data_IF_486626652655
#
_entry.id   IF_486626652655
#
_cell.length_a   1.000
_cell.length_b   1.000
_cell.length_c   1.000
_cell.angle_alpha   90.00
_cell.angle_beta   90.00
_cell.angle_gamma   90.00
#
_symmetry.space_group_name_H-M   'P 1'
#
loop_
_entity.id
_entity.type
_entity.pdbx_description
1 polymer ?
#
# COMPACT_ATOMS: atom_id res chain seq x y z
N UNK A 1 13.96 -5.62 -13.89
CA UNK A 1 13.04 -6.51 -12.96
C UNK A 1 12.16 -6.01 -12.87
N UNK A 2 11.13 -7.12 -13.23
CA UNK A 2 9.26 -6.91 -12.98
C UNK A 2 9.28 -6.74 -11.79
N UNK A 3 8.27 -6.23 -10.98
CA UNK A 3 7.38 -6.64 -10.25
C UNK A 3 7.40 -8.25 -9.39
N UNK A 4 6.74 -8.62 -10.58
CA UNK A 4 6.79 -10.24 -10.10
C UNK A 4 8.24 -10.53 -9.53
N UNK A 5 9.20 -10.47 -10.30
CA UNK A 5 10.59 -11.35 -10.02
C UNK A 5 11.05 -10.52 -9.10
N UNK A 6 11.10 -8.99 -8.94
CA UNK A 6 11.31 -8.61 -7.46
C UNK A 6 10.46 -8.90 -6.18
N UNK A 7 8.97 -9.87 -6.02
CA UNK A 7 8.20 -9.78 -4.70
C UNK A 7 8.90 -11.32 -4.84
N UNK A 8 9.38 -12.03 -6.15
CA UNK A 8 9.69 -13.39 -5.57
C UNK A 8 11.25 -13.79 -5.04
N UNK A 9 12.23 -12.59 -5.10
CA UNK A 9 13.39 -12.44 -4.72
C UNK A 9 13.16 -11.92 -3.00
N UNK A 10 12.42 -11.06 -2.81
CA UNK A 10 12.22 -10.84 -1.41
C UNK A 10 11.41 -11.74 -0.65
N UNK A 11 10.52 -12.24 -1.17
CA UNK A 11 9.82 -13.95 -0.16
C UNK A 11 11.16 -14.75 0.02
N UNK A 12 12.08 -15.24 -0.54
CA UNK A 12 13.11 -15.95 -0.51
C UNK A 12 13.72 -15.21 0.43
N UNK A 13 14.07 -14.16 0.64
CA UNK A 13 14.93 -13.44 1.31
C UNK A 13 14.33 -13.17 3.20
N UNK A 14 13.19 -12.87 3.05
CA UNK A 14 12.07 -12.87 4.34
C UNK A 14 11.52 -14.14 5.00
N UNK A 15 11.83 -15.01 3.61
CA UNK A 15 11.38 -16.48 4.35
C UNK A 15 13.02 -17.17 5.08
N UNK A 16 14.41 -16.37 4.83
CA UNK A 16 15.36 -17.22 5.17
C UNK A 16 15.39 -16.00 6.68
N UNK A 17 14.79 -15.08 6.64
CA UNK A 17 14.91 -14.06 7.65
C UNK A 17 14.02 -15.10 9.30
N UNK A 18 12.98 -14.95 8.33
CA UNK A 18 11.99 -15.91 8.98
C UNK A 18 12.60 -16.97 9.70
N UNK A 19 13.26 -17.96 8.80
CA UNK A 19 13.64 -19.26 9.51
C UNK A 19 14.60 -19.17 10.25
N UNK A 20 15.44 -18.14 10.76
CA UNK A 20 16.40 -17.64 12.06
C UNK A 20 15.69 -17.49 13.05
N UNK A 21 14.54 -17.13 12.91
CA UNK A 21 13.91 -16.42 14.32
C UNK A 21 13.71 -17.55 15.25
N UNK A 22 13.33 -17.22 16.47
CA UNK A 22 13.40 -17.98 17.45
C UNK A 22 11.95 -17.82 17.66
N UNK A 23 10.94 -17.05 17.39
CA UNK A 23 9.63 -17.47 17.53
C UNK A 23 9.02 -16.68 16.18
N UNK A 24 8.44 -17.92 15.37
CA UNK A 24 7.84 -17.65 13.93
C UNK A 24 6.68 -16.14 14.65
N UNK A 25 6.77 -14.86 13.43
CA UNK A 25 6.15 -13.89 13.40
C UNK A 25 4.44 -14.08 13.69
N UNK A 26 3.78 -13.29 14.01
CA UNK A 26 2.13 -13.35 14.52
C UNK A 26 1.57 -12.59 13.72
N UNK A 27 0.82 -12.29 12.72
CA UNK A 27 -0.10 -11.31 11.80
C UNK A 27 -1.23 -11.72 12.59
N UNK A 28 -2.91 -11.01 12.68
CA UNK A 28 -3.66 -10.98 12.70
C UNK A 28 -4.70 -10.09 12.06
N UNK A 29 -4.93 -10.46 11.04
CA UNK A 29 -6.25 -9.86 10.00
C UNK A 29 -7.95 -9.86 10.47
N UNK A 30 -8.01 -8.52 10.85
CA UNK A 30 -9.38 -8.52 10.87
C UNK A 30 -10.20 -7.96 9.89
N UNK A 31 -11.32 -8.64 9.30
CA UNK A 31 -11.98 -8.02 8.44
C UNK A 31 -13.67 -8.01 8.23
N UNK A 32 -14.44 -7.29 8.03
CA UNK A 32 -15.78 -6.51 8.57
C UNK A 32 -16.25 -7.09 7.38
N UNK A 33 -15.49 -6.75 6.21
CA UNK A 33 -16.37 -6.30 4.63
C UNK A 33 -16.39 -7.68 3.71
N UNK A 34 -17.75 -7.57 3.17
CA UNK A 34 -17.54 -9.55 1.98
C UNK A 34 -17.20 -8.60 1.00
N UNK A 35 -16.87 -7.48 0.42
CA UNK A 35 -16.33 -6.88 -0.68
C UNK A 35 -15.34 -8.00 -1.53
N UNK A 36 -15.26 -8.50 -3.03
CA UNK A 36 -14.70 -9.36 -3.16
C UNK A 36 -13.43 -9.32 -3.80
N UNK A 37 -13.33 -7.74 -3.64
CA UNK A 37 -11.42 -7.61 -4.31
C UNK A 37 -11.03 -7.48 -2.56
N UNK A 38 -11.79 -7.11 -1.64
CA UNK A 38 -11.10 -6.99 0.09
C UNK A 38 -10.99 -8.51 -0.24
N UNK A 39 -11.69 -9.25 -0.33
CA UNK A 39 -11.75 -10.99 0.08
C UNK A 39 -10.25 -11.68 -0.13
N UNK A 40 -10.24 -11.10 -1.84
CA UNK A 40 -9.19 -11.58 -2.41
C UNK A 40 -7.67 -11.02 -2.08
N UNK A 41 -7.92 -9.66 -1.54
CA UNK A 41 -6.54 -9.27 -0.95
C UNK A 41 -5.99 -9.56 0.48
N UNK A 42 -7.40 -10.17 1.12
CA UNK A 42 -6.92 -10.74 2.29
C UNK A 42 -6.58 -12.18 2.26
N UNK A 43 -7.12 -12.77 0.75
CA UNK A 43 -6.69 -14.01 1.01
C UNK A 43 -5.03 -13.99 0.00
N UNK A 44 -4.78 -13.29 -0.68
CA UNK A 44 -3.66 -12.97 -1.16
C UNK A 44 -2.65 -12.91 0.44
N UNK A 45 -2.83 -11.94 1.59
CA UNK A 45 -2.22 -11.47 2.73
C UNK A 45 -1.77 -12.84 3.11
N UNK A 46 -2.69 -13.61 3.24
CA UNK A 46 -2.59 -15.41 3.93
C UNK A 46 -1.62 -16.06 3.18
N UNK A 47 -1.96 -16.18 1.78
CA UNK A 47 -1.39 -16.95 1.14
C UNK A 47 0.30 -16.62 1.24
N UNK A 48 0.44 -15.40 1.32
CA UNK A 48 1.85 -15.04 1.17
C UNK A 48 2.51 -15.11 2.03
N UNK A 49 1.82 -14.75 3.81
CA UNK A 49 2.19 -14.94 5.11
C UNK A 49 2.98 -16.50 5.11
N UNK A 50 1.80 -17.53 4.93
CA UNK A 50 1.97 -19.04 4.77
C UNK A 50 3.14 -19.50 3.91
N UNK A 51 3.84 -18.80 2.71
CA UNK A 51 5.07 -19.15 1.59
C UNK A 51 6.06 -18.70 2.83
N UNK A 52 5.88 -17.27 3.68
CA UNK A 52 6.85 -17.09 3.84
C UNK A 52 7.19 -17.79 5.16
N UNK A 53 5.95 -18.55 5.82
CA UNK A 53 6.46 -19.30 7.32
C UNK A 53 5.74 -18.15 8.21
N UNK A 54 5.17 -17.53 8.14
CA UNK A 54 4.39 -16.48 9.00
C UNK A 54 3.27 -17.04 9.77
N UNK A 55 2.89 -16.86 11.23
CA UNK A 55 1.30 -17.37 11.52
C UNK A 55 0.41 -16.06 11.53
N UNK A 56 -0.41 -16.27 10.22
CA UNK A 56 -1.48 -15.47 10.15
C UNK A 56 -2.78 -16.17 10.32
N UNK A 57 -3.39 -14.99 10.97
CA UNK A 57 -4.96 -15.47 11.60
C UNK A 57 -5.85 -14.48 11.17
N UNK A 58 -6.60 -14.91 10.02
CA UNK A 58 -7.88 -14.01 10.17
C UNK A 58 -9.03 -14.34 11.07
N UNK A 59 -9.46 -13.49 11.40
CA UNK A 59 -10.82 -12.91 12.31
C UNK A 59 -11.71 -12.13 11.81
N UNK A 60 -12.76 -13.10 11.20
CA UNK A 60 -13.89 -12.40 10.48
C UNK A 60 -15.09 -11.77 11.32
N UNK A 61 -15.32 -10.96 11.13
CA UNK A 61 -17.03 -10.35 11.65
C UNK A 61 -17.42 -9.85 11.43
N UNK A 62 -18.89 -10.48 11.80
CA UNK A 62 -19.98 -10.00 10.87
C UNK A 62 -20.36 -8.26 10.51
N UNK A 63 -20.99 -8.08 9.54
CA UNK A 63 -20.78 -6.57 8.92
C UNK A 63 -21.56 -5.45 9.44
N UNK A 64 -22.23 -6.36 10.23
CA UNK A 64 -23.05 -5.08 11.37
C UNK A 64 -22.48 -5.33 12.67
N UNK A 65 -21.35 -5.66 13.04
CA UNK A 65 -20.46 -5.37 14.30
C UNK A 65 -20.40 -4.32 14.64
N UNK A 66 -20.74 -3.39 15.79
CA UNK A 66 -20.90 -2.50 16.50
C UNK A 66 -18.96 -1.95 16.57
N UNK A 67 -19.42 -0.53 16.31
CA UNK A 67 -17.64 0.09 16.42
C UNK A 67 -17.40 0.04 17.67
N UNK A 68 -18.15 -0.15 18.98
CA UNK A 68 -17.84 -0.64 20.35
C UNK A 68 -17.25 -1.92 19.89
N UNK A 69 -17.89 -2.88 19.62
CA UNK A 69 -17.12 -4.19 19.96
C UNK A 69 -15.95 -4.47 19.38
N UNK A 70 -16.31 -3.63 17.64
CA UNK A 70 -14.59 -3.79 17.04
C UNK A 70 -14.02 -2.90 17.76
N UNK A 71 -13.25 -2.01 18.65
CA UNK A 71 -12.86 -1.46 19.32
C UNK A 71 -12.19 -2.70 20.37
N UNK A 72 -13.35 -3.01 21.57
CA UNK A 72 -13.25 -3.87 22.32
C UNK A 72 -12.35 -4.93 22.00
N UNK A 73 -12.50 -5.78 20.51
CA UNK A 73 -11.36 -6.73 20.06
C UNK A 73 -10.20 -5.95 19.35
N UNK A 74 -10.35 -4.89 19.01
CA UNK A 74 -8.62 -4.31 18.94
C UNK A 74 -7.61 -3.85 20.26
N UNK A 75 -8.77 -3.75 21.37
CA UNK A 75 -8.01 -3.51 22.69
C UNK A 75 -7.18 -4.87 22.85
N UNK A 76 -8.32 -5.96 22.99
CA UNK A 76 -7.31 -7.13 22.95
C UNK A 76 -6.47 -8.09 22.78
N UNK A 77 -6.38 -7.39 21.07
CA UNK A 77 -5.01 -7.58 20.45
C UNK A 77 -3.64 -6.65 21.05
N UNK A 78 -4.17 -5.88 21.45
CA UNK A 78 -3.33 -4.86 22.21
C UNK A 78 -2.23 -5.23 22.54
N UNK A 79 -3.17 -5.67 23.98
CA UNK A 79 -2.98 -6.69 24.76
C UNK A 79 -2.28 -8.51 24.94
N UNK A 80 -2.55 -8.67 23.62
CA UNK A 80 -2.13 -10.01 23.55
C UNK A 80 -0.81 -10.26 23.07
N UNK A 81 -0.17 -10.70 23.83
CA UNK A 81 1.76 -10.47 23.55
C UNK A 81 2.27 -11.62 22.74
N UNK A 82 1.04 -12.49 22.40
CA UNK A 82 1.32 -13.77 21.19
C UNK A 82 1.15 -12.99 19.99
N UNK A 83 0.76 -11.87 19.59
CA UNK A 83 0.27 -11.12 18.39
C UNK A 83 1.41 -10.07 18.10
N UNK A 84 2.47 -9.99 17.21
CA UNK A 84 3.16 -9.03 17.05
C UNK A 84 2.99 -7.99 16.27
N UNK A 85 1.82 -8.35 15.14
CA UNK A 85 1.21 -7.17 14.42
C UNK A 85 -0.17 -7.41 14.34
N UNK A 86 -1.26 -6.57 13.80
CA UNK A 86 -2.28 -6.80 13.28
C UNK A 86 -2.94 -5.83 12.46
N UNK A 87 -3.80 -6.08 11.76
CA UNK A 87 -4.47 -4.77 10.59
C UNK A 87 -6.11 -4.97 10.78
N UNK A 88 -6.71 -3.91 10.21
CA UNK A 88 -8.23 -4.07 9.96
C UNK A 88 -8.23 -3.98 8.85
N UNK A 89 -8.74 -4.58 8.03
CA UNK A 89 -8.87 -4.69 6.53
C UNK A 89 -9.92 -3.52 5.84
N UNK A 90 -9.33 -2.09 5.41
CA UNK A 90 -10.29 -1.43 5.01
C UNK A 90 -10.83 -1.70 3.23
N UNK A 91 -11.95 -1.65 3.04
CA UNK A 91 -12.72 -0.28 3.53
C UNK A 91 -13.75 -1.00 4.38
N UNK A 92 -13.94 -0.49 5.84
CA UNK A 92 -15.00 -0.14 6.58
C UNK A 92 -16.60 -0.28 6.54
N UNK A 93 -17.18 -0.98 6.88
CA UNK A 93 -18.92 -0.44 7.05
C UNK A 93 -18.66 1.23 7.53
N UNK A 94 -20.11 1.43 6.80
CA UNK A 94 -20.05 3.06 6.52
C UNK A 94 -20.53 3.73 8.39
N UNK A 95 -20.58 2.49 9.46
CA UNK A 95 -21.78 2.79 10.51
C UNK A 95 -20.13 2.72 11.70
N UNK A 96 -18.66 2.59 10.81
CA UNK A 96 -17.82 2.46 11.81
C UNK A 96 -16.65 4.11 11.55
N UNK A 97 -16.19 4.39 12.27
CA UNK A 97 -15.25 5.80 12.27
C UNK A 97 -14.22 5.35 12.15
N UNK A 98 -13.47 5.07 10.74
CA UNK A 98 -12.35 4.32 10.08
C UNK A 98 -10.89 5.39 11.23
N UNK A 99 -11.46 6.37 11.29
CA UNK A 99 -9.98 7.12 12.08
C UNK A 99 -10.29 6.79 13.90
N UNK A 100 -11.17 6.47 14.43
CA UNK A 100 -11.18 5.79 15.47
C UNK A 100 -10.48 4.24 15.54
N UNK A 101 -10.93 3.74 14.54
CA UNK A 101 -10.10 2.38 14.88
C UNK A 101 -8.88 2.57 14.08
N UNK A 102 -8.18 3.33 13.38
CA UNK A 102 -6.66 3.96 13.14
C UNK A 102 -6.41 4.07 14.47
N UNK A 103 -6.82 5.22 15.09
CA UNK A 103 -6.11 5.23 16.44
C UNK A 103 -6.11 4.16 17.66
N UNK A 104 -6.96 3.45 17.90
CA UNK A 104 -7.40 2.65 18.84
C UNK A 104 -6.36 1.38 19.15
N UNK A 105 -5.65 1.21 17.33
CA UNK A 105 -4.27 0.22 17.19
C UNK A 105 -3.19 0.81 17.87
N UNK A 106 -2.72 -0.14 18.83
CA UNK A 106 -1.39 0.00 19.18
C UNK A 106 -0.30 0.64 18.39
N UNK A 107 0.51 2.30 18.20
CA UNK A 107 1.50 2.38 17.23
C UNK A 107 2.52 1.21 17.00
N UNK A 108 2.64 0.20 18.17
CA UNK A 108 3.91 -0.79 18.08
C UNK A 108 3.41 -1.87 17.43
N UNK A 109 2.04 -2.15 17.68
CA UNK A 109 1.33 -3.07 16.55
C UNK A 109 0.83 -2.73 15.40
N UNK A 110 0.28 -1.92 14.78
CA UNK A 110 0.00 -1.48 13.85
C UNK A 110 1.14 -1.22 12.57
N UNK A 111 0.95 -3.02 11.74
CA UNK A 111 2.56 -2.97 10.62
C UNK A 111 1.84 -2.19 9.50
N UNK A 112 -0.05 -2.19 9.58
CA UNK A 112 -0.27 -1.28 7.98
C UNK A 112 0.20 -0.17 8.31
N UNK A 113 1.04 0.64 8.67
CA UNK A 113 1.70 2.33 9.63
C UNK A 113 0.61 2.96 9.18
N UNK A 114 -0.72 2.89 9.32
CA UNK A 114 -1.88 4.24 9.62
C UNK A 114 -1.90 4.99 10.49
N UNK A 115 -1.57 4.38 11.65
CA UNK A 115 -1.71 4.99 12.90
C UNK A 115 -0.83 6.56 12.98
N UNK A 116 -1.18 7.91 13.56
CA UNK A 116 0.35 8.62 13.39
C UNK A 116 1.45 8.76 14.21
N UNK A 117 1.63 7.78 15.31
CA UNK A 117 2.17 7.77 15.84
C UNK A 117 2.65 6.38 15.90
N UNK A 118 2.54 5.42 14.56
CA UNK A 118 2.89 4.14 14.37
C UNK A 118 4.69 4.94 13.57
N UNK A 119 5.50 3.46 14.07
CA UNK A 119 7.06 3.49 14.02
C UNK A 119 7.41 3.08 12.23
N UNK A 120 6.39 2.34 12.01
CA UNK A 120 5.89 2.02 10.42
C UNK A 120 5.35 2.93 9.50
N UNK A 121 6.53 2.65 8.53
CA UNK A 121 5.92 3.32 7.14
C UNK A 121 5.02 2.26 6.64
N UNK A 122 3.84 3.61 5.87
CA UNK A 122 2.33 2.44 5.35
C UNK A 122 2.88 1.73 3.90
N UNK A 123 2.45 0.15 4.23
CA UNK A 123 2.87 -0.49 3.14
C UNK A 123 2.92 -0.31 1.56
N UNK A 124 1.82 0.49 1.68
CA UNK A 124 1.90 0.78 -0.09
C UNK A 124 2.94 1.83 -0.58
N UNK A 125 3.02 2.65 0.52
CA UNK A 125 4.52 3.47 -0.18
C UNK A 125 5.58 3.17 -0.08
N UNK A 126 5.84 2.68 1.04
CA UNK A 126 7.08 1.74 1.70
C UNK A 126 7.63 0.61 0.31
N UNK A 127 6.48 -0.07 0.20
CA UNK A 127 6.72 -1.21 -0.93
C UNK A 127 7.13 -0.58 -2.62
N UNK A 128 6.55 0.78 -2.79
CA UNK A 128 6.70 1.58 -3.65
C UNK A 128 8.45 2.28 -3.69
N UNK A 129 8.15 2.36 -2.42
CA UNK A 129 9.57 3.56 -2.17
C UNK A 129 10.99 2.25 -2.51
N UNK A 130 10.85 0.66 -2.05
CA UNK A 130 11.90 -0.09 -1.81
C UNK A 130 11.75 -0.80 -3.30
N UNK A 131 10.44 -0.86 -4.25
CA UNK A 131 10.84 -1.35 -5.35
C UNK A 131 11.51 0.04 -6.82
N UNK A 132 11.43 1.05 -6.12
CA UNK A 132 12.38 1.96 -6.96
C UNK A 132 13.63 2.19 -6.57
N UNK A 133 14.09 1.87 -5.25
CA UNK A 133 15.17 1.80 -4.94
C UNK A 133 16.27 0.60 -5.72
N UNK A 134 15.47 -0.47 -5.86
CA UNK A 134 15.68 -1.88 -6.26
C UNK A 134 16.14 -1.77 -7.72
N UNK A 135 15.16 -0.65 -8.68
CA UNK A 135 15.19 -0.41 -9.73
C UNK A 135 16.18 0.62 -10.08
N UNK A 136 16.86 1.17 -9.44
CA UNK A 136 17.69 2.24 -8.87
C UNK A 136 17.39 3.05 -9.68
N UNK A 137 16.10 3.30 -9.23
CA UNK A 137 15.59 5.12 -10.04
C UNK A 137 15.95 6.01 -8.81
N UNK A 138 16.42 7.25 -9.21
CA UNK A 138 16.87 8.02 -8.77
C UNK A 138 15.56 9.21 -8.32
N UNK A 139 15.80 9.71 -6.68
CA UNK A 139 14.44 10.45 -6.14
C UNK A 139 15.35 11.63 -5.67
N UNK A 140 16.49 11.73 -5.53
CA UNK A 140 17.56 12.99 -5.44
C UNK A 140 16.86 14.22 -6.06
N UNK A 141 16.73 15.18 -5.65
CA UNK A 141 16.25 16.30 -7.03
C UNK A 141 15.05 16.13 -8.30
N UNK A 142 14.60 15.06 -7.91
CA UNK A 142 13.55 14.26 -9.01
C UNK A 142 12.46 15.26 -8.39
N UNK A 143 11.61 15.66 -10.06
CA UNK A 143 10.47 16.12 -9.94
C UNK A 143 9.26 14.85 -9.76
N UNK A 144 8.73 14.66 -9.05
CA UNK A 144 8.18 13.83 -8.35
C UNK A 144 6.33 14.33 -8.23
N UNK A 145 5.52 14.20 -8.99
CA UNK A 145 4.25 14.60 -8.77
C UNK A 145 3.41 13.17 -8.27
N UNK A 146 2.51 13.14 -6.81
CA UNK A 146 1.64 12.45 -6.61
C UNK A 146 0.26 12.78 -6.80
N UNK A 147 -0.64 11.89 -7.58
CA UNK A 147 -1.54 12.40 -7.75
C UNK A 147 -2.92 11.20 -7.22
N UNK A 148 -3.20 12.11 -5.80
CA UNK A 148 -4.15 11.73 -5.01
C UNK A 148 -3.31 12.07 -3.83
N UNK A 149 -4.22 12.03 -2.43
CA UNK A 149 -4.31 12.94 -1.03
C UNK A 149 -4.99 11.79 0.01
N UNK A 150 -4.76 10.48 -0.45
CA UNK A 150 -5.57 10.14 0.57
C UNK A 150 -4.35 9.65 1.90
N UNK A 151 -5.14 9.51 3.20
CA UNK A 151 -4.41 9.65 4.34
C UNK A 151 -3.22 8.29 4.16
N UNK A 152 -3.76 6.86 3.53
CA UNK A 152 -3.57 5.86 3.42
C UNK A 152 -2.23 5.61 2.15
N UNK A 153 -2.24 6.55 1.55
CA UNK A 153 -1.32 6.52 0.67
C UNK A 153 -1.15 7.59 -0.10
N UNK A 154 -1.72 8.79 -0.74
CA UNK A 154 -1.03 9.63 -1.61
C UNK A 154 -0.58 10.63 -0.35
N UNK A 155 -0.93 11.05 0.71
CA UNK A 155 0.01 12.19 1.62
C UNK A 155 0.98 11.11 2.57
N UNK A 156 1.16 10.20 2.53
CA UNK A 156 2.32 9.16 2.90
C UNK A 156 3.83 8.76 1.78
N UNK A 157 3.08 8.78 0.77
CA UNK A 157 3.80 8.56 -0.30
C UNK A 157 4.70 10.37 -0.65
N UNK A 158 4.08 11.47 -0.86
CA UNK A 158 4.32 12.47 -1.01
C UNK A 158 5.47 13.01 0.43
N UNK A 159 5.01 12.42 1.42
CA UNK A 159 6.41 12.43 2.75
C UNK A 159 7.40 11.50 2.08
N UNK A 160 6.88 10.85 1.84
CA UNK A 160 8.38 9.64 1.83
C UNK A 160 8.87 10.36 0.81
N UNK A 161 8.74 10.68 -0.22
CA UNK A 161 9.69 10.95 -2.03
C UNK A 161 10.30 12.07 -1.14
N UNK A 162 9.51 13.36 -0.47
CA UNK A 162 10.08 14.42 0.03
C UNK A 162 11.35 14.29 1.18
N UNK A 163 11.10 13.29 2.09
CA UNK A 163 12.09 12.40 2.62
C UNK A 163 13.24 11.96 1.93
N UNK A 164 13.38 11.48 0.68
CA UNK A 164 14.29 11.01 -0.38
C UNK A 164 14.87 11.95 -1.09
N UNK A 165 14.65 13.44 -0.46
CA UNK A 165 14.80 14.59 -1.22
C UNK A 165 14.37 14.58 -2.70
N UNK A 166 13.42 14.20 -3.31
CA UNK A 166 12.71 14.63 -4.39
C UNK A 166 11.51 16.09 -3.66
N UNK A 167 11.86 16.53 -5.52
CA UNK A 167 10.66 17.65 -5.17
C UNK A 167 9.32 17.04 -5.71
N UNK A 168 8.42 17.74 -4.65
CA UNK A 168 7.72 16.82 -4.41
C UNK A 168 5.72 17.70 -4.59
N UNK A 169 5.18 17.58 -5.97
CA UNK A 169 4.08 18.34 -5.63
C UNK A 169 2.86 17.61 -5.84
N UNK A 170 1.49 17.56 -4.95
CA UNK A 170 0.57 16.99 -5.07
C UNK A 170 -0.49 17.23 -5.79
N UNK A 171 -1.03 16.51 -6.19
CA UNK A 171 -2.32 17.07 -7.04
C UNK A 171 -3.43 15.75 -6.93
N UNK A 172 -4.96 16.39 -6.91
CA UNK A 172 -5.63 16.00 -5.90
C UNK A 172 -7.15 16.63 -7.48
N UNK A 173 -8.45 16.50 -6.85
CA UNK A 173 -9.80 16.43 -6.91
C UNK A 173 -10.00 17.79 -7.54
N UNK A 174 -9.55 18.93 -6.88
CA UNK A 174 -9.33 20.41 -7.09
C UNK A 174 -8.59 21.00 -7.76
N UNK A 175 -7.49 20.03 -8.39
CA UNK A 175 -6.20 20.35 -9.18
C UNK A 175 -7.28 20.60 -10.60
N UNK A 176 -6.81 21.97 -11.44
CA UNK A 176 -7.57 22.46 -12.42
C UNK A 176 -6.74 21.01 -13.91
N UNK A 177 -7.22 20.70 -15.07
CA UNK A 177 -6.74 20.26 -15.77
C UNK A 177 -5.71 20.56 -16.47
N UNK A 178 -5.50 22.03 -16.77
CA UNK A 178 -3.94 22.93 -16.89
C UNK A 178 -3.37 22.38 -16.33
N UNK A 179 -3.12 22.77 -15.15
CA UNK A 179 -2.12 22.71 -14.31
C UNK A 179 -1.59 21.06 -13.80
N UNK A 180 -3.08 20.27 -14.13
CA UNK A 180 -1.91 18.80 -14.05
C UNK A 180 -1.57 18.40 -15.33
N UNK A 181 -1.96 18.79 -16.60
CA UNK A 181 -1.20 18.63 -17.52
C UNK A 181 0.51 19.68 -17.18
N UNK A 182 0.33 20.59 -17.08
CA UNK A 182 1.81 21.20 -16.91
C UNK A 182 2.76 20.45 -15.54
N UNK A 183 2.22 19.81 -14.68
CA UNK A 183 2.95 18.93 -13.73
C UNK A 183 3.08 17.43 -14.05
N UNK A 184 2.29 16.90 -14.99
CA UNK A 184 2.30 15.56 -15.52
C UNK A 184 3.76 15.61 -16.24
N UNK A 185 3.70 16.73 -17.87
CA UNK A 185 4.80 16.81 -18.72
C UNK A 185 5.97 16.88 -17.80
N UNK A 186 6.18 17.77 -17.03
CA UNK A 186 7.28 18.09 -16.30
C UNK A 186 8.10 16.66 -15.06
N UNK A 187 7.03 16.14 -15.16
CA UNK A 187 7.40 15.34 -13.64
C UNK A 187 8.39 13.97 -14.13
N UNK A 188 9.80 13.51 -13.42
CA UNK A 188 10.58 12.57 -13.17
C UNK A 188 9.77 10.92 -12.92
N UNK A 189 8.95 11.20 -11.88
CA UNK A 189 8.12 10.19 -11.28
C UNK A 189 6.70 10.76 -10.75
N UNK A 190 5.90 9.94 -11.11
CA UNK A 190 4.04 9.87 -11.36
C UNK A 190 3.93 8.84 -10.25
N UNK A 191 3.40 9.16 -8.84
CA UNK A 191 2.50 8.12 -8.41
C UNK A 191 0.47 8.67 -8.35
N UNK A 192 0.01 7.57 -8.76
CA UNK A 192 -1.27 7.76 -9.32
C UNK A 192 -2.19 7.01 -8.21
N UNK A 193 -3.23 7.28 -7.50
CA UNK A 193 -3.57 7.06 -6.95
C UNK A 193 -4.80 7.73 -6.16
N UNK A 194 -6.02 7.46 -7.44
CA UNK A 194 -7.40 8.72 -7.30
C UNK A 194 -8.42 7.35 -7.26
N UNK A 195 -8.55 6.47 -7.65
CA UNK A 195 -9.47 5.18 -7.97
C UNK A 195 -10.18 5.59 -9.15
N UNK A 196 -10.01 6.58 -10.33
CA UNK A 196 -10.55 6.28 -11.28
C UNK A 196 -9.68 6.33 -12.56
N UNK A 197 -10.43 5.30 -13.20
CA UNK A 197 -9.68 4.28 -14.07
C UNK A 197 -9.63 5.33 -15.29
N UNK A 198 -8.08 5.19 -16.16
CA UNK A 198 -7.87 5.45 -17.25
C UNK A 198 -7.47 7.37 -16.80
N UNK A 199 -7.93 7.70 -15.43
CA UNK A 199 -7.25 9.08 -15.75
C UNK A 199 -6.00 9.67 -16.18
N UNK A 200 -4.81 8.81 -16.44
CA UNK A 200 -4.04 9.55 -17.20
C UNK A 200 -3.50 8.51 -18.02
N UNK A 201 -3.55 9.00 -19.35
CA UNK A 201 -3.85 8.82 -20.81
C UNK A 201 -3.17 9.39 -22.14
N UNK A 202 -3.37 9.32 -23.16
CA UNK A 202 -2.25 9.06 -24.35
C UNK A 202 -2.28 11.01 -24.27
N UNK A 203 -3.42 11.39 -23.68
CA UNK A 203 -3.73 13.52 -24.17
C UNK A 203 -2.80 14.24 -23.29
N UNK A 204 -2.02 13.16 -22.15
CA UNK A 204 -0.91 13.94 -21.67
C UNK A 204 0.53 13.77 -21.98
N UNK A 205 1.68 14.66 -22.10
CA UNK A 205 2.47 14.73 -22.37
C UNK A 205 3.72 14.20 -21.55
N UNK A 206 4.30 13.12 -21.32
CA UNK A 206 4.99 12.42 -20.60
C UNK A 206 6.58 12.98 -20.97
N UNK A 207 7.39 13.03 -19.80
CA UNK A 207 9.20 12.39 -19.86
C UNK A 207 9.18 11.08 -20.69
N UNK A 208 10.13 10.66 -21.62
CA UNK A 208 11.12 9.57 -21.92
C UNK A 208 11.09 8.88 -20.93
N UNK A 209 11.81 9.78 -19.97
CA UNK A 209 12.34 8.30 -18.60
C UNK A 209 11.59 8.57 -17.83
N UNK A 210 10.66 9.03 -17.55
CA UNK A 210 9.52 9.41 -16.36
C UNK A 210 8.81 7.52 -16.19
N UNK A 211 8.71 7.62 -14.64
CA UNK A 211 8.25 6.21 -14.30
C UNK A 211 6.99 6.45 -13.42
N UNK A 212 6.00 6.16 -13.80
CA UNK A 212 4.53 6.08 -13.57
C UNK A 212 4.07 4.79 -12.52
N UNK A 213 4.24 4.87 -11.14
CA UNK A 213 3.55 3.94 -10.40
C UNK A 213 2.39 4.59 -10.28
N UNK A 214 1.30 3.49 -11.25
CA UNK A 214 -0.02 3.09 -11.05
C UNK A 214 -0.65 2.43 -9.72
N UNK A 215 -1.36 3.13 -8.19
CA UNK A 215 -1.79 2.46 -7.59
C UNK A 215 -3.42 2.16 -7.52
N UNK A 216 -3.67 2.75 -8.49
CA UNK A 216 -5.35 2.55 -9.01
C UNK A 216 -5.78 0.96 -9.15
N UNK A 217 -6.76 0.79 -8.50
CA UNK A 217 -7.68 -0.31 -8.53
C UNK A 217 -9.04 -0.18 -8.81
N UNK A 218 -9.23 -0.16 -10.09
CA UNK A 218 -10.52 -0.32 -10.30
C UNK A 218 -11.43 -1.23 -11.36
N UNK A 219 -12.35 -1.33 -10.81
CA UNK A 219 -13.27 -2.98 -11.65
C UNK A 219 -14.13 -2.79 -12.40
N UNK A 220 -14.36 -3.44 -13.73
CA UNK A 220 -15.23 -3.50 -14.81
C UNK A 220 -15.63 -4.83 -14.73
N UNK A 221 -16.78 -4.69 -16.05
CA UNK A 221 -16.82 -6.26 -16.41
C UNK A 221 -15.58 -6.60 -17.37
N UNK A 222 -14.35 -5.92 -17.54
CA UNK A 222 -13.42 -6.34 -18.49
C UNK A 222 -12.40 -6.65 -17.81
N UNK A 223 -12.51 -6.44 -16.39
CA UNK A 223 -11.32 -7.10 -15.19
C UNK A 223 -10.87 -5.74 -14.29
N UNK A 224 -9.91 -5.79 -14.05
CA UNK A 224 -8.60 -4.95 -12.96
C UNK A 224 -7.89 -3.88 -14.46
N UNK A 225 -8.49 -2.49 -13.97
CA UNK A 225 -7.79 -1.30 -14.38
C UNK A 225 -7.24 -0.37 -13.36
N UNK A 226 -6.01 -0.12 -13.67
CA UNK A 226 -5.55 1.35 -13.24
C UNK A 226 -6.00 2.32 -12.91
N UNK A 227 -5.35 3.39 -12.61
CA UNK A 227 -5.87 5.18 -12.71
C UNK A 227 -5.04 5.59 -13.93
N UNK A 228 -4.23 4.53 -14.75
CA UNK A 228 -3.35 5.38 -15.83
C UNK A 228 -4.01 4.22 -17.03
N UNK A 229 -3.83 4.48 -18.25
CA UNK A 229 -3.75 3.24 -19.49
C UNK A 229 -2.85 2.50 -19.49
N UNK A 230 -2.61 1.54 -19.93
CA UNK A 230 -1.38 0.72 -19.95
C UNK A 230 -0.70 1.26 -21.27
N UNK A 231 0.69 0.92 -21.36
CA UNK A 231 1.54 1.17 -22.35
C UNK A 231 1.59 2.77 -22.48
N UNK A 232 1.82 3.84 -21.43
CA UNK A 232 2.35 5.04 -21.59
C UNK A 232 3.69 5.50 -22.48
N UNK A 233 3.83 6.16 -22.97
CA UNK A 233 5.32 5.98 -23.78
C UNK A 233 6.16 6.82 -22.40
N UNK A 234 6.18 6.04 -21.40
CA UNK A 234 7.10 6.09 -20.21
C UNK A 234 8.01 4.86 -20.14
N UNK A 235 9.30 5.31 -19.62
CA UNK A 235 10.16 4.39 -19.40
C UNK A 235 9.92 3.33 -18.42
N UNK A 236 9.23 3.70 -17.68
CA UNK A 236 8.75 2.41 -16.50
C UNK A 236 7.20 2.61 -16.34
N UNK A 237 6.47 1.52 -16.46
CA UNK A 237 4.63 1.90 -15.93
C UNK A 237 4.59 0.76 -15.39
N UNK A 238 4.28 0.54 -13.85
CA UNK A 238 3.67 -0.24 -13.23
C UNK A 238 2.43 -0.88 -13.68
N UNK A 239 2.16 -1.98 -13.94
CA UNK A 239 0.85 -3.37 -14.48
C UNK A 239 -0.04 -2.90 -13.32
N UNK A 240 -1.37 -2.58 -13.91
CA UNK A 240 -2.57 -2.91 -13.03
C UNK A 240 -3.31 -4.01 -13.78
N UNK A 241 -3.31 -5.41 -13.23
CA UNK A 241 -3.32 -6.14 -11.88
C UNK A 241 -1.20 -6.53 -12.12
N UNK A 242 -1.01 -6.95 -11.03
CA UNK A 242 -0.03 -7.67 -10.53
C UNK A 242 1.30 -6.65 -10.57
N UNK A 243 0.83 -5.33 -10.13
CA UNK A 243 1.43 -4.21 -9.62
C UNK A 243 1.89 -3.87 -8.05
N UNK A 244 1.09 -2.78 -8.05
CA UNK A 244 1.83 -2.19 -6.47
C UNK A 244 0.87 -3.24 -5.13
N UNK A 245 -0.21 -3.64 -5.61
CA UNK A 245 -0.38 -4.93 -4.83
C UNK A 245 -0.03 -5.31 -3.98
N UNK A 246 1.17 -6.22 -4.81
CA UNK A 246 1.79 -7.80 -5.22
C UNK A 246 2.85 -6.48 -4.11
N UNK A 247 3.67 -4.97 -4.06
CA UNK A 247 4.80 -4.40 -3.26
C UNK A 247 3.99 -3.97 -1.98
N UNK A 248 2.56 -4.03 -1.56
CA UNK A 248 2.22 -3.46 -0.95
C UNK A 248 2.22 -4.52 0.59
N UNK A 249 1.73 -5.68 0.18
CA UNK A 249 1.66 -7.55 0.63
C UNK A 249 3.04 -7.65 0.92
N UNK A 250 3.99 -7.19 0.10
CA UNK A 250 5.47 -7.77 0.68
C UNK A 250 5.77 -6.42 1.99
N UNK A 251 5.20 -5.54 1.86
CA UNK A 251 5.73 -4.80 2.67
C UNK A 251 5.10 -4.55 4.05
N UNK A 252 3.82 -5.06 4.06
CA UNK A 252 3.11 -5.45 5.76
C UNK A 252 4.09 -7.23 5.96
N UNK A 253 4.38 -7.86 5.24
CA UNK A 253 5.87 -8.67 5.72
C UNK A 253 6.74 -8.31 6.31
N UNK A 254 7.46 -7.28 5.91
CA UNK A 254 8.59 -6.54 6.29
C UNK A 254 7.96 -5.61 7.85
N UNK A 255 7.11 -5.07 7.64
CA UNK A 255 6.57 -4.19 8.70
C UNK A 255 6.88 -5.43 10.03
N UNK A 256 6.25 -6.19 9.72
CA UNK A 256 5.82 -7.53 10.63
C UNK A 256 7.15 -7.95 11.38
N UNK A 257 7.83 -8.56 10.35
CA UNK A 257 9.03 -8.64 10.73
C UNK A 257 10.40 -7.50 11.38
N UNK A 258 9.69 -6.10 10.99
CA UNK A 258 10.39 -4.95 11.92
C UNK A 258 9.58 -4.79 13.52
N UNK A 259 8.59 -5.69 13.34
CA UNK A 259 7.86 -5.19 14.86
C UNK A 259 8.82 -5.66 16.01
N UNK A 260 9.69 -7.39 15.66
CA UNK A 260 10.27 -8.18 16.12
C UNK A 260 11.48 -7.70 16.79
N UNK A 261 12.44 -6.80 16.58
CA UNK A 261 13.42 -5.73 16.53
C UNK A 261 13.41 -4.78 17.77
#
# INVERSE_FOLDING_TARGET
MTIKEYVKVRKEEIKNEVSKMDRVPSLVIIQLNEDEASKAYVKGKLKDASELGIKATLIKLPIETSEVDLLNKIDELNNDNSVDGFIVQMPLPKHIDESKVTLAISPTKDVDGFHPLSKFIPCTPLGILKYLKRENIELLGKNAVVIGRSNIVGKPMARLLLKESANVTVLHSKTSHDDMFNYVKNADIIVIATGKQGLLDNSFEYKKDAVIIDVGINRDETGLHGDAIPDLPVRLQTPVPGGVGLLTRMALMENLLESKK
#
